data_IF_508669877290
#
_entry.id   IF_508669877290
#
_cell.length_a   1.000
_cell.length_b   1.000
_cell.length_c   1.000
_cell.angle_alpha   90.00
_cell.angle_beta   90.00
_cell.angle_gamma   90.00
#
_symmetry.space_group_name_H-M   'P 1'
#
loop_
_entity.id
_entity.type
_entity.pdbx_description
1 polymer ?
#
# COMPACT_ATOMS: atom_id res chain seq x y z
N UNK A 1 -9.47 -2.39 -27.82
CA UNK A 1 -8.59 -1.55 -27.08
C UNK A 1 -8.59 -1.84 -25.89
N UNK A 2 -7.95 -3.13 -25.22
CA UNK A 2 -8.88 -3.31 -24.03
C UNK A 2 -8.24 -3.03 -23.24
N UNK A 3 -9.46 -1.78 -22.34
CA UNK A 3 -8.90 -1.68 -20.70
C UNK A 3 -8.59 -2.63 -20.00
N UNK A 4 -7.21 -2.81 -19.41
CA UNK A 4 -7.47 -4.13 -18.46
C UNK A 4 -8.26 -3.64 -17.53
N UNK A 5 -9.37 -4.55 -16.87
CA UNK A 5 -10.01 -4.28 -15.86
C UNK A 5 -9.37 -4.89 -14.70
N UNK A 6 -8.09 -4.09 -14.28
CA UNK A 6 -7.77 -4.49 -13.01
C UNK A 6 -7.99 -3.66 -11.56
N UNK A 7 -8.05 -4.21 -10.54
CA UNK A 7 -8.33 -3.28 -9.30
C UNK A 7 -6.90 -2.83 -8.90
N UNK A 8 -6.99 -1.61 -9.31
CA UNK A 8 -5.47 -0.62 -8.80
C UNK A 8 -6.32 -0.13 -7.72
N UNK A 9 -4.70 0.44 -6.94
CA UNK A 9 -4.96 1.63 -6.22
C UNK A 9 -4.83 3.20 -6.27
N UNK A 10 -5.99 3.46 -6.26
CA UNK A 10 -6.46 5.11 -6.87
C UNK A 10 -6.21 6.16 -6.07
N UNK A 11 -5.86 5.97 -4.60
CA UNK A 11 -5.49 6.81 -3.83
C UNK A 11 -4.47 6.47 -2.36
N UNK A 12 -3.75 7.65 -2.37
CA UNK A 12 -3.61 7.08 -0.88
C UNK A 12 -3.26 7.93 0.14
N UNK A 13 -3.75 8.15 1.27
CA UNK A 13 -4.03 9.36 2.59
C UNK A 13 -3.28 8.39 3.91
N UNK A 14 -2.63 9.20 4.17
CA UNK A 14 -1.84 8.89 5.40
C UNK A 14 -1.86 10.19 6.32
N UNK A 15 -2.04 10.76 7.70
CA UNK A 15 -2.26 11.85 8.25
C UNK A 15 -0.54 11.75 8.82
N UNK A 16 0.24 11.19 8.75
CA UNK A 16 1.85 11.26 9.25
C UNK A 16 2.58 11.64 8.11
N UNK A 17 2.68 11.27 6.93
CA UNK A 17 3.17 11.80 5.50
C UNK A 17 3.35 13.14 5.47
N UNK A 18 4.22 13.81 5.33
CA UNK A 18 4.87 15.28 4.83
C UNK A 18 4.71 15.25 3.37
N UNK A 19 4.50 16.14 2.63
CA UNK A 19 4.39 16.31 0.76
C UNK A 19 5.11 14.90 0.06
N UNK A 20 4.47 14.39 -0.76
CA UNK A 20 4.89 13.24 -1.64
C UNK A 20 6.63 13.47 -1.96
N UNK A 21 7.39 14.30 -1.62
CA UNK A 21 8.73 14.14 -1.88
C UNK A 21 9.85 13.97 -0.52
N UNK A 22 8.96 13.81 0.78
CA UNK A 22 9.51 13.83 2.04
C UNK A 22 10.03 12.68 2.39
N UNK A 23 11.50 12.44 2.81
CA UNK A 23 12.01 11.42 3.78
C UNK A 23 10.51 11.10 5.08
N UNK A 24 10.23 9.74 5.01
CA UNK A 24 9.42 9.85 6.65
C UNK A 24 10.86 9.44 7.27
N UNK A 25 10.84 9.78 8.15
CA UNK A 25 12.20 9.34 9.67
C UNK A 25 11.66 8.32 9.93
N UNK A 26 12.47 7.03 9.96
CA UNK A 26 12.05 5.69 9.95
C UNK A 26 11.63 5.11 9.32
N UNK A 27 11.55 5.19 8.05
CA UNK A 27 11.55 4.19 6.95
C UNK A 27 12.65 4.17 5.86
N UNK A 28 12.84 3.17 5.34
CA UNK A 28 14.29 3.16 4.44
C UNK A 28 13.56 3.67 2.87
N UNK A 29 12.38 3.50 2.70
CA UNK A 29 11.88 3.96 1.40
C UNK A 29 11.26 5.73 1.09
N UNK A 30 11.04 6.18 0.28
CA UNK A 30 10.60 7.10 0.05
C UNK A 30 9.08 7.46 -0.06
N UNK A 31 8.96 8.07 -0.11
CA UNK A 31 7.42 8.62 0.28
C UNK A 31 6.75 7.91 -1.50
N UNK A 32 6.78 8.69 -2.69
CA UNK A 32 6.66 8.16 -3.69
C UNK A 32 7.16 6.56 -3.96
N UNK A 33 7.85 6.16 -3.65
CA UNK A 33 8.54 4.86 -4.28
C UNK A 33 7.27 3.70 -3.54
N UNK A 34 6.73 4.19 -1.63
CA UNK A 34 6.24 3.17 -1.22
C UNK A 34 4.88 3.32 -1.96
N UNK A 35 4.25 4.86 -2.99
CA UNK A 35 3.33 4.90 -3.60
C UNK A 35 3.33 4.14 -5.25
N UNK A 36 4.71 4.18 -5.55
CA UNK A 36 4.76 3.18 -6.74
C UNK A 36 4.90 1.43 -6.58
N UNK A 37 5.45 1.23 -5.21
CA UNK A 37 5.45 -0.49 -4.98
C UNK A 37 3.23 -0.65 -4.72
N UNK A 38 2.77 0.44 -3.89
CA UNK A 38 1.48 -0.02 -3.66
C UNK A 38 0.75 0.33 -5.35
N UNK A 39 0.93 0.71 -6.12
CA UNK A 39 0.48 1.12 -7.20
C UNK A 39 0.66 -0.48 -8.45
N UNK A 40 1.76 -0.76 -8.22
CA UNK A 40 2.52 -2.47 -8.79
C UNK A 40 1.50 -3.36 -8.25
N UNK A 41 0.96 -3.20 -7.02
CA UNK A 41 0.02 -4.86 -6.55
C UNK A 41 -1.02 -4.58 -7.15
N UNK A 42 -0.83 -6.20 -7.91
CA UNK A 42 -1.94 -6.80 -8.15
C UNK A 42 -3.12 -7.46 -7.89
N UNK A 43 -4.33 -6.85 -8.10
CA UNK A 43 -5.13 -7.03 -6.82
C UNK A 43 -6.14 -7.76 -7.96
N UNK A 44 -6.60 -8.99 -7.50
CA UNK A 44 -8.06 -10.18 -7.98
C UNK A 44 -9.18 -10.19 -7.01
N UNK A 45 -10.32 -9.26 -7.59
CA UNK A 45 -11.36 -9.73 -7.00
C UNK A 45 -12.33 -8.84 -8.04
N UNK A 46 -13.78 -9.97 -7.64
CA UNK A 46 -14.80 -9.00 -8.68
C UNK A 46 -15.60 -7.93 -7.80
N UNK A 47 -15.09 -6.91 -7.67
CA UNK A 47 -15.30 -5.39 -7.06
C UNK A 47 -16.76 -4.65 -7.91
N UNK A 48 -18.16 -4.42 -7.37
CA UNK A 48 -18.66 -3.76 -8.00
C UNK A 48 -18.25 -2.50 -7.47
N UNK A 49 -17.83 -1.60 -8.16
CA UNK A 49 -17.24 -0.66 -7.77
C UNK A 49 -15.80 -0.17 -6.94
N UNK A 50 -15.54 1.23 -6.36
CA UNK A 50 -14.49 1.56 -5.52
C UNK A 50 -14.81 0.76 -3.92
N UNK A 51 -13.69 0.02 -3.61
CA UNK A 51 -13.51 -0.12 -1.96
C UNK A 51 -12.21 0.38 -1.61
N UNK A 52 -12.60 0.61 -0.52
CA UNK A 52 -11.09 1.12 0.80
C UNK A 52 -10.92 0.22 1.27
N UNK A 53 -9.33 0.23 1.08
CA UNK A 53 -8.10 -1.03 1.78
C UNK A 53 -7.25 0.21 2.53
N UNK A 54 -6.87 -0.19 3.56
CA UNK A 54 -5.96 -0.24 4.32
C UNK A 54 -4.25 -1.15 4.29
N UNK A 55 -3.06 -0.11 4.57
CA UNK A 55 -2.22 -0.77 5.08
C UNK A 55 -1.84 -0.54 6.15
N UNK A 56 -1.76 -1.13 7.16
CA UNK A 56 -0.61 -0.88 8.92
C UNK A 56 -0.17 -1.19 9.18
N UNK A 57 1.50 -1.13 9.51
CA UNK A 57 2.50 -1.61 10.16
C UNK A 57 2.83 -1.09 11.10
N UNK A 58 3.71 -1.08 12.40
CA UNK A 58 4.48 -1.16 12.91
C UNK A 58 5.59 -1.57 13.23
N UNK A 59 6.78 -0.47 13.26
CA UNK A 59 8.21 -0.55 12.91
C UNK A 59 9.07 -1.47 14.38
N UNK A 60 10.07 -1.61 14.45
CA UNK A 60 10.55 -2.34 12.81
C UNK A 60 9.89 -3.86 12.60
N UNK A 61 9.86 -3.30 10.82
CA UNK A 61 8.91 -4.25 10.44
C UNK A 61 9.17 -4.59 8.71
N UNK A 62 9.59 -5.22 8.38
CA UNK A 62 9.20 -5.71 6.84
C UNK A 62 7.65 -5.92 6.58
N UNK A 63 7.16 -4.27 5.89
CA UNK A 63 6.09 -4.27 5.38
C UNK A 63 6.04 -5.16 4.02
N UNK A 64 5.04 -5.64 3.66
CA UNK A 64 4.79 -6.25 2.21
C UNK A 64 3.35 -6.21 1.87
N UNK A 65 2.96 -6.88 0.65
CA UNK A 65 1.60 -6.52 0.18
C UNK A 65 0.32 -7.36 1.10
N UNK A 66 0.99 -8.43 1.57
CA UNK A 66 0.14 -9.28 3.19
C UNK A 66 -0.69 -8.48 3.98
N UNK A 67 0.34 -7.48 4.02
CA UNK A 67 -0.71 -6.26 5.58
C UNK A 67 -1.25 -5.34 5.12
N UNK A 68 -1.50 -5.50 4.08
CA UNK A 68 -2.77 -4.95 3.43
C UNK A 68 -4.35 -5.83 3.69
N UNK A 69 -5.04 -4.54 4.09
CA UNK A 69 -6.49 -5.13 4.70
C UNK A 69 -7.09 -4.57 3.75
N UNK A 70 -7.90 -6.04 3.08
CA UNK A 70 -8.48 -6.06 2.32
C UNK A 70 -10.08 -6.28 2.31
N UNK A 71 -10.67 -5.89 1.46
CA UNK A 71 -12.51 -6.01 1.47
C UNK A 71 -12.30 -7.87 1.06
N UNK A 72 -13.48 -8.57 1.50
CA UNK A 72 -13.32 -9.86 1.77
C UNK A 72 -13.50 -10.81 0.13
N UNK A 73 -14.14 -9.47 -0.71
CA UNK A 73 -14.15 -9.99 -2.14
C UNK A 73 -12.87 -9.58 -3.02
N UNK A 74 -11.85 -9.09 -2.68
CA UNK A 74 -10.88 -9.38 -3.18
C UNK A 74 -9.88 -9.70 -2.52
N UNK A 75 -8.53 -10.37 -3.60
CA UNK A 75 -7.33 -11.21 -3.05
C UNK A 75 -5.77 -9.89 -3.47
N UNK A 76 -4.81 -10.31 -2.87
CA UNK A 76 -3.51 -10.16 -3.71
C UNK A 76 -2.68 -11.38 -4.39
N UNK A 77 -2.73 -10.80 -5.15
CA UNK A 77 -2.12 -12.37 -6.43
C UNK A 77 -0.58 -12.22 -5.76
N UNK A 78 0.20 -11.52 -5.44
CA UNK A 78 1.34 -11.53 -5.17
C UNK A 78 1.80 -10.64 -3.60
N UNK A 79 1.58 -11.87 -2.52
CA UNK A 79 1.22 -11.50 -1.15
C UNK A 79 2.61 -10.80 -0.45
N UNK A 80 4.30 -11.58 -1.09
CA UNK A 80 5.32 -11.27 -0.82
C UNK A 80 5.88 -10.11 -1.20
N UNK A 81 4.87 -9.46 -2.16
CA UNK A 81 5.70 -7.48 -2.95
C UNK A 81 6.09 -6.82 -1.87
N UNK A 82 7.03 -6.30 -1.86
CA UNK A 82 7.57 -5.39 -0.85
C UNK A 82 6.84 -4.23 -1.05
N UNK A 83 6.80 -3.27 0.04
CA UNK A 83 6.10 -2.26 0.27
C UNK A 83 6.80 -1.27 0.95
N UNK A 84 7.27 -1.41 1.97
CA UNK A 84 8.27 -0.21 2.53
C UNK A 84 8.68 -1.61 3.96
N UNK A 85 9.93 -0.53 3.96
CA UNK A 85 10.74 -1.29 5.51
C UNK A 85 10.82 -0.06 6.57
N UNK A 86 10.64 -0.58 7.81
CA UNK A 86 10.39 0.12 9.25
C UNK A 86 11.59 0.08 9.69
N UNK A 87 12.45 1.02 9.89
CA UNK A 87 13.68 1.09 10.62
C UNK A 87 13.78 1.51 11.96
N UNK A 88 12.72 1.99 12.66
CA UNK A 88 12.07 2.25 13.77
C UNK A 88 11.25 1.97 13.64
N UNK A 89 10.81 2.37 15.64
CA UNK A 89 9.39 2.24 16.01
C UNK A 89 8.08 3.23 15.92
N UNK A 90 8.04 3.23 14.49
CA UNK A 90 6.85 4.15 14.44
C UNK A 90 5.74 3.49 13.57
N UNK A 91 4.24 3.88 13.81
CA UNK A 91 2.95 3.19 12.91
C UNK A 91 2.82 4.01 11.42
N UNK A 92 3.03 2.86 10.44
CA UNK A 92 2.85 3.57 9.43
C UNK A 92 1.27 2.76 8.97
N UNK A 93 0.24 3.96 8.38
CA UNK A 93 -0.83 3.87 8.13
C UNK A 93 -1.53 4.47 6.97
N UNK A 94 -1.52 4.12 5.77
CA UNK A 94 -2.26 4.41 4.91
C UNK A 94 -3.37 3.71 4.29
N UNK A 95 -4.57 4.74 3.92
CA UNK A 95 -5.75 4.25 3.56
C UNK A 95 -5.28 4.62 2.12
N UNK A 96 -6.24 3.36 1.61
CA UNK A 96 -5.89 3.01 -0.27
C UNK A 96 -7.02 3.07 -0.68
#
# INVERSE_FOLDING_TARGET
>A
PGELEGTYITRAKSEKIPREYSTIVGIQELVHEILMNLKEIVLRGNLYGTCNAFICAKGPKYVTAQDIILPPSVEIVDNTQHVASLIEPIDLCIGL
#
